data_IF_923172871634
#
_entry.id   IF_923172871634
#
_cell.length_a   1.000
_cell.length_b   1.000
_cell.length_c   1.000
_cell.angle_alpha   90.00
_cell.angle_beta   90.00
_cell.angle_gamma   90.00
#
_symmetry.space_group_name_H-M   'P 1'
#
loop_
_entity.id
_entity.type
_entity.pdbx_description
1 polymer ?
#
# COMPACT_ATOMS: atom_id res chain seq x y z
N UNK A 1 -16.04 9.09 -6.16
CA UNK A 1 -14.68 8.36 -5.85
C UNK A 1 -13.41 9.09 -5.76
N UNK A 2 -13.14 9.23 -4.85
CA UNK A 2 -11.65 9.91 -4.41
C UNK A 2 -10.87 9.78 -4.85
N UNK A 3 -9.91 9.77 -4.94
CA UNK A 3 -8.53 9.43 -6.10
C UNK A 3 -6.83 10.24 -5.32
N UNK A 4 -6.07 9.24 -4.94
CA UNK A 4 -5.08 9.96 -4.08
C UNK A 4 -3.61 9.13 -4.79
N UNK A 5 -2.54 9.80 -5.03
CA UNK A 5 -1.20 8.91 -6.01
C UNK A 5 -0.57 10.20 -5.16
N UNK A 6 0.55 9.18 -4.88
CA UNK A 6 1.62 9.17 -4.32
C UNK A 6 2.79 8.97 -4.83
N UNK A 7 4.03 9.21 -5.17
CA UNK A 7 5.10 8.48 -5.49
C UNK A 7 6.53 8.28 -4.98
N UNK A 8 7.75 7.61 -4.83
CA UNK A 8 8.95 8.04 -4.06
C UNK A 8 9.78 7.16 -5.04
N UNK A 9 11.08 7.61 -4.95
CA UNK A 9 12.38 6.66 -5.81
C UNK A 9 12.97 6.12 -4.31
N UNK A 10 13.41 4.79 -4.65
CA UNK A 10 13.69 3.87 -3.81
C UNK A 10 15.51 3.59 -4.42
N UNK A 11 15.87 3.51 -3.47
CA UNK A 11 17.90 3.22 -3.83
C UNK A 11 17.80 1.71 -3.87
N UNK A 12 17.16 1.23 -4.79
CA UNK A 12 16.84 -0.36 -4.99
C UNK A 12 16.78 -0.82 -5.89
N UNK A 13 17.22 -2.09 -6.47
CA UNK A 13 17.02 -2.74 -7.80
C UNK A 13 15.49 -2.77 -7.88
N UNK A 14 14.64 -2.63 -8.96
CA UNK A 14 13.50 -2.57 -8.77
C UNK A 14 12.48 -4.27 -8.59
N UNK A 15 14.15 -5.72 -8.82
CA UNK A 15 12.95 -6.56 -8.37
C UNK A 15 13.07 -6.80 -6.98
N UNK A 16 14.15 -6.24 -6.02
CA UNK A 16 14.41 -6.22 -4.59
C UNK A 16 12.80 -5.40 -4.02
N UNK A 17 12.45 -4.02 -4.93
CA UNK A 17 10.66 -3.44 -4.44
C UNK A 17 10.18 -4.09 -4.84
N UNK A 18 9.62 -5.07 -5.78
CA UNK A 18 8.95 -5.85 -6.11
C UNK A 18 8.95 -6.40 -5.17
N UNK A 19 9.66 -7.24 -4.94
CA UNK A 19 10.04 -9.01 -4.14
C UNK A 19 9.09 -7.79 -2.38
N UNK A 20 10.23 -7.20 -2.03
CA UNK A 20 9.53 -6.88 -0.86
C UNK A 20 8.17 -6.02 -0.49
N UNK A 21 7.45 -5.59 -1.56
CA UNK A 21 6.04 -5.26 -1.62
C UNK A 21 4.93 -7.00 -1.57
N UNK A 22 5.45 -8.05 -2.46
CA UNK A 22 4.82 -8.54 -2.43
C UNK A 22 5.20 -9.66 -1.16
N UNK A 23 6.00 -9.48 -0.17
CA UNK A 23 5.52 -10.03 1.05
C UNK A 23 4.77 -9.47 2.04
N UNK A 24 3.97 -9.70 1.52
CA UNK A 24 2.67 -9.18 2.69
C UNK A 24 2.94 -9.13 4.22
N UNK A 25 2.94 -10.28 4.61
CA UNK A 25 3.27 -9.84 6.00
C UNK A 25 4.74 -9.70 6.17
N UNK A 26 5.59 -8.91 5.85
CA UNK A 26 6.40 -7.66 6.15
C UNK A 26 5.62 -6.38 6.23
N UNK A 27 4.41 -6.41 5.67
CA UNK A 27 3.64 -5.02 6.04
C UNK A 27 3.66 -4.01 7.20
N UNK A 28 3.62 -4.79 8.47
CA UNK A 28 3.76 -4.13 9.44
C UNK A 28 4.78 -3.73 10.31
N UNK A 29 6.09 -3.93 9.17
CA UNK A 29 7.50 -3.33 9.64
C UNK A 29 7.15 -1.83 9.33
N UNK A 30 6.39 -1.20 8.00
CA UNK A 30 6.68 -0.02 7.61
C UNK A 30 5.05 0.83 7.54
N UNK A 31 4.21 -0.23 7.83
CA UNK A 31 3.01 0.55 7.76
C UNK A 31 2.21 0.59 9.55
N UNK A 32 2.79 1.39 10.52
CA UNK A 32 2.01 1.63 11.73
C UNK A 32 0.41 1.42 12.18
N UNK A 33 -0.08 1.60 11.44
CA UNK A 33 -1.79 1.03 11.27
C UNK A 33 -2.06 -0.20 10.95
N UNK A 34 -1.05 -1.40 10.58
CA UNK A 34 -1.38 -2.71 10.41
C UNK A 34 -0.99 -3.09 11.13
N UNK A 35 -1.38 -4.14 11.83
CA UNK A 35 -0.56 -4.88 12.92
C UNK A 35 -0.48 -6.48 12.46
N UNK A 36 -1.36 -7.06 11.55
CA UNK A 36 -0.65 -8.06 10.69
C UNK A 36 -1.51 -8.38 9.18
N UNK A 37 -0.68 -9.30 8.27
CA UNK A 37 -1.29 -9.23 7.17
C UNK A 37 -0.73 -10.73 7.17
N UNK A 38 -1.98 -11.64 6.35
CA UNK A 38 -1.58 -12.49 6.39
C UNK A 38 -2.59 -12.95 4.67
N UNK A 39 -1.41 -13.59 3.94
CA UNK A 39 -1.74 -14.00 2.51
C UNK A 39 -2.43 -15.38 2.36
N UNK A 40 -3.96 -15.70 2.18
CA UNK A 40 -4.52 -16.67 2.39
C UNK A 40 -4.67 -17.94 0.71
N UNK A 41 -4.53 -17.14 0.12
CA UNK A 41 -4.28 -17.88 -0.96
C UNK A 41 -3.72 -16.76 -2.30
N UNK A 42 -3.03 -17.30 -3.52
CA UNK A 42 -2.92 -16.37 -4.42
C UNK A 42 -3.06 -14.69 -4.83
N UNK A 43 -4.46 -14.74 -4.28
CA UNK A 43 -5.16 -13.65 -4.76
C UNK A 43 -5.85 -12.91 -3.58
N UNK A 44 -5.57 -13.56 -2.32
CA UNK A 44 -6.65 -13.14 -1.09
C UNK A 44 -5.95 -12.82 0.37
N UNK A 45 -5.88 -11.85 0.39
CA UNK A 45 -4.99 -11.47 1.51
C UNK A 45 -5.98 -10.36 2.88
N UNK A 46 -5.97 -11.05 4.11
CA UNK A 46 -6.28 -10.79 5.33
C UNK A 46 -5.64 -9.72 5.93
N UNK A 47 -6.00 -8.64 6.33
CA UNK A 47 -5.37 -7.64 6.73
C UNK A 47 -5.81 -7.18 8.22
N UNK A 48 -5.42 -7.63 9.58
CA UNK A 48 -5.95 -6.64 10.74
C UNK A 48 -5.16 -5.21 11.09
N UNK A 49 -5.62 -4.28 11.08
CA UNK A 49 -5.27 -2.68 11.10
C UNK A 49 -5.95 -2.32 12.45
N UNK A 50 -5.34 -1.50 13.22
CA UNK A 50 -5.96 -0.07 13.71
C UNK A 50 -6.15 0.86 13.08
N UNK A 51 -7.30 1.44 12.89
CA UNK A 51 -7.40 2.46 12.59
C UNK A 51 -8.24 3.60 13.10
N UNK A 52 -8.05 4.91 13.37
CA UNK A 52 -8.65 6.48 14.42
C UNK A 52 -8.89 5.07 15.78
N UNK A 53 -7.89 4.48 16.31
CA UNK A 53 -7.86 4.01 17.69
C UNK A 53 -9.24 2.22 17.69
N UNK A 54 -9.51 1.93 16.76
CA UNK A 54 -10.21 0.93 15.94
C UNK A 54 -9.51 -0.12 15.38
N UNK A 55 -9.60 -1.37 15.86
CA UNK A 55 -9.02 -2.42 15.79
C UNK A 55 -10.28 -2.84 14.53
N UNK A 56 -10.02 -2.97 13.01
CA UNK A 56 -10.65 -3.04 12.12
C UNK A 56 -10.03 -4.55 10.99
N UNK A 57 -10.84 -5.55 10.67
CA UNK A 57 -10.09 -6.45 10.08
C UNK A 57 -10.59 -6.05 8.39
N UNK A 58 -9.96 -6.58 7.38
CA UNK A 58 -9.97 -6.05 5.78
C UNK A 58 -9.65 -6.87 5.14
N UNK A 59 -10.37 -7.71 4.42
CA UNK A 59 -10.23 -8.89 3.49
C UNK A 59 -9.94 -8.08 1.68
N UNK A 60 -8.62 -8.39 1.27
CA UNK A 60 -8.90 -7.77 0.12
C UNK A 60 -8.48 -8.95 -1.00
N UNK A 61 -8.53 -8.88 -2.58
CA UNK A 61 -8.14 -9.70 -3.23
C UNK A 61 -7.02 -8.46 -4.31
N UNK A 62 -6.62 -9.56 -4.90
CA UNK A 62 -5.09 -9.40 -6.03
C UNK A 62 -6.00 -8.94 -7.10
N UNK A 63 -6.33 -8.45 -8.25
CA UNK A 63 -6.73 -8.33 -9.09
C UNK A 63 -5.97 -8.09 -10.18
N UNK A 64 -4.79 -7.86 -10.60
CA UNK A 64 -3.68 -7.88 -11.35
C UNK A 64 -2.76 -7.75 -11.31
N UNK A 65 -1.17 -8.60 -11.27
CA UNK A 65 -0.39 -8.56 -10.56
C UNK A 65 0.57 -9.19 -12.06
N UNK A 66 1.31 -8.43 -12.14
CA UNK A 66 2.95 -8.87 -13.00
C UNK A 66 3.87 -8.21 -12.65
N UNK A 67 4.78 -9.61 -12.55
CA UNK A 67 5.37 -9.14 -11.81
C UNK A 67 6.90 -8.11 -12.49
N UNK A 68 7.23 -7.36 -11.66
CA UNK A 68 8.56 -6.06 -11.27
C UNK A 68 8.03 -4.79 -12.37
N UNK A 69 6.43 -5.15 -12.28
CA UNK A 69 5.73 -4.02 -13.35
C UNK A 69 4.53 -3.39 -12.36
N UNK A 70 3.81 -3.90 -11.19
CA UNK A 70 2.29 -3.47 -10.79
C UNK A 70 1.60 -4.48 -10.43
N UNK A 71 1.38 -3.96 -9.05
CA UNK A 71 0.14 -4.62 -8.25
C UNK A 71 -1.26 -4.11 -8.08
N UNK A 72 -2.35 -4.62 -8.51
CA UNK A 72 -3.83 -4.16 -7.93
C UNK A 72 -4.13 -4.79 -7.29
N UNK A 73 -5.16 -4.05 -6.39
CA UNK A 73 -5.99 -4.87 -5.76
C UNK A 73 -6.89 -4.22 -5.16
N UNK A 74 -8.46 -4.96 -4.69
CA UNK A 74 -9.32 -4.02 -4.35
C UNK A 74 -10.16 -4.71 -3.01
N UNK A 75 -10.56 -3.61 -2.19
CA UNK A 75 -11.07 -4.69 -1.12
C UNK A 75 -12.35 -5.21 -0.89
N UNK A 76 -12.62 -6.31 -0.12
CA UNK A 76 -13.83 -6.83 -0.26
C UNK A 76 -14.38 -6.66 0.94
N UNK A 77 -14.57 -5.91 1.91
CA UNK A 77 -14.81 -5.72 3.22
C UNK A 77 -14.60 -4.14 3.52
N UNK A 78 -15.41 -3.80 3.99
CA UNK A 78 -15.83 -2.11 4.54
C UNK A 78 -15.91 -1.43 3.40
N UNK A 79 -14.40 -0.33 3.59
CA UNK A 79 -14.99 0.98 2.54
C UNK A 79 -14.29 0.23 1.03
N UNK A 80 -15.16 0.43 0.40
CA UNK A 80 -14.87 -0.03 -1.23
C UNK A 80 -13.36 1.35 -1.64
N UNK A 81 -12.69 0.13 -1.91
CA UNK A 81 -11.59 0.88 -2.56
C UNK A 81 -10.52 0.06 -3.50
N UNK A 82 -9.42 1.07 -4.27
CA UNK A 82 -9.02 0.23 -5.50
C UNK A 82 -7.25 0.95 -5.01
N UNK A 83 -6.64 0.16 -4.78
CA UNK A 83 -5.15 0.40 -5.33
C UNK A 83 -4.67 0.11 -6.32
N UNK A 84 -2.98 0.35 -6.86
CA UNK A 84 -2.57 0.42 -7.66
C UNK A 84 -1.24 0.67 -6.98
N UNK A 85 -0.11 -0.22 -7.41
CA UNK A 85 1.39 0.17 -7.06
C UNK A 85 1.66 -0.24 -8.49
N UNK A 86 2.43 0.98 -8.54
CA UNK A 86 3.08 0.88 -10.28
C UNK A 86 4.95 0.93 -9.37
N UNK A 87 6.02 -0.03 -10.45
CA UNK A 87 7.36 0.03 -10.27
C UNK A 87 7.68 0.46 -11.47
N UNK A 88 8.32 1.54 -11.52
CA UNK A 88 9.32 2.32 -12.68
C UNK A 88 10.66 2.18 -12.57
N UNK A 89 11.68 1.27 -13.18
CA UNK A 89 13.23 1.70 -13.08
C UNK A 89 13.36 2.56 -13.70
N UNK A 90 14.02 3.03 -12.92
CA UNK A 90 15.42 4.75 -12.86
C UNK A 90 16.33 4.23 -13.41
N UNK A 91 17.05 3.22 -12.41
CA UNK A 91 18.46 3.16 -12.82
C UNK A 91 18.53 1.64 -12.23
N UNK A 92 19.77 1.14 -12.57
CA UNK A 92 20.03 -0.96 -11.92
C UNK A 92 20.04 -0.43 -10.05
N UNK A 93 19.87 0.85 -9.46
CA UNK A 93 19.54 0.41 -8.39
C UNK A 93 18.93 1.95 -8.08
N UNK A 94 18.22 1.95 -8.56
CA UNK A 94 16.71 2.86 -8.47
C UNK A 94 15.58 2.94 -9.09
N UNK A 95 14.29 2.83 -8.59
CA UNK A 95 13.13 2.76 -8.79
C UNK A 95 12.33 3.49 -8.00
N UNK A 96 11.46 4.25 -8.97
CA UNK A 96 10.12 4.76 -8.68
C UNK A 96 9.44 3.95 -7.86
N UNK A 97 8.59 3.97 -7.09
CA UNK A 97 7.11 3.55 -6.30
C UNK A 97 6.21 4.32 -7.11
N UNK A 98 5.14 4.00 -7.41
CA UNK A 98 3.62 5.28 -7.78
C UNK A 98 2.83 4.34 -6.80
N UNK A 99 2.45 4.50 -5.84
CA UNK A 99 0.92 4.49 -5.17
C UNK A 99 -0.13 5.19 -5.48
N UNK A 100 -1.20 4.42 -5.98
CA UNK A 100 -2.41 5.22 -6.59
C UNK A 100 -3.48 4.60 -5.91
N UNK A 101 -4.03 4.94 -5.18
CA UNK A 101 -5.58 4.83 -4.51
C UNK A 101 -6.64 5.48 -4.58
N UNK A 102 -7.92 4.49 -5.10
CA UNK A 102 -9.26 5.77 -5.01
C UNK A 102 -10.49 4.72 -4.54
N UNK A 103 -11.22 5.56 -3.72
CA UNK A 103 -11.83 4.52 -2.67
C UNK A 103 -13.14 6.07 -2.75
N UNK A 104 -14.73 5.45 -2.10
CA UNK A 104 -15.72 5.60 -1.92
C UNK A 104 -15.23 5.82 -0.60
N UNK A 105 -15.77 7.27 -0.15
CA UNK A 105 -16.06 8.02 1.21
C UNK A 105 -17.61 7.39 1.64
N UNK A 106 -17.50 6.68 2.82
CA UNK A 106 -18.78 6.06 3.08
C UNK A 106 -19.70 6.88 3.69
N UNK A 107 -19.85 8.07 3.93
CA UNK A 107 -20.46 8.94 4.25
C UNK A 107 -20.21 10.45 4.39
N UNK A 108 -20.62 11.62 4.76
CA UNK A 108 -20.40 12.45 5.10
C UNK A 108 -19.17 12.67 5.42
N UNK A 109 -18.93 12.27 6.82
CA UNK A 109 -17.30 12.44 7.72
C UNK A 109 -16.71 11.73 6.63
N UNK A 110 -16.58 10.84 5.78
CA UNK A 110 -15.54 10.12 4.95
C UNK A 110 -15.60 10.76 4.07
N UNK A 111 -16.09 11.63 3.62
CA UNK A 111 -15.80 12.77 2.47
C UNK A 111 -15.27 14.19 2.53
N UNK A 112 -15.29 14.61 3.86
CA UNK A 112 -14.87 15.62 3.85
C UNK A 112 -13.00 15.71 3.75
N UNK A 113 -12.72 17.08 3.62
CA UNK A 113 -11.58 17.54 3.58
C UNK A 113 -10.33 16.78 4.11
N UNK A 114 -10.58 16.74 5.76
CA UNK A 114 -9.88 16.52 6.78
C UNK A 114 -9.43 14.63 6.69
N UNK A 115 -10.54 14.32 6.58
CA UNK A 115 -10.39 12.78 6.36
C UNK A 115 -10.22 12.83 5.25
N UNK A 116 -10.12 13.20 4.24
CA UNK A 116 -9.03 13.08 2.75
C UNK A 116 -7.49 13.37 3.04
N UNK A 117 -7.36 14.23 3.48
CA UNK A 117 -6.04 14.97 4.06
C UNK A 117 -5.43 13.91 5.04
N UNK A 118 -6.19 13.32 6.21
CA UNK A 118 -5.79 12.09 6.79
C UNK A 118 -5.30 11.13 5.80
N UNK A 119 -6.15 10.40 5.15
CA UNK A 119 -5.66 9.55 4.29
C UNK A 119 -4.54 9.24 3.60
N UNK A 120 -4.49 10.74 2.78
CA UNK A 120 -3.51 11.29 1.81
C UNK A 120 -2.00 11.28 2.93
N UNK A 121 -1.61 11.34 4.09
CA UNK A 121 -0.91 11.35 4.73
C UNK A 121 -0.47 10.57 5.15
N UNK A 122 -1.41 9.74 5.30
CA UNK A 122 -1.10 8.22 5.74
C UNK A 122 -0.40 7.46 4.84
N UNK A 123 -1.23 7.36 3.32
CA UNK A 123 -0.27 6.90 2.49
C UNK A 123 1.30 7.43 2.10
N UNK A 124 1.06 8.97 2.62
CA UNK A 124 2.86 9.64 2.62
C UNK A 124 3.88 8.87 3.39
N UNK A 125 3.19 8.46 4.36
CA UNK A 125 4.01 8.26 5.65
C UNK A 125 4.36 6.72 5.29
N UNK A 126 3.45 5.98 5.19
CA UNK A 126 4.13 4.63 4.56
C UNK A 126 4.86 4.62 2.98
N UNK A 127 4.92 5.06 2.55
CA UNK A 127 5.32 4.95 1.17
C UNK A 127 7.26 5.45 1.80
N UNK A 128 7.23 6.55 2.79
CA UNK A 128 8.47 7.26 2.95
C UNK A 128 9.21 5.98 4.18
N UNK A 129 8.04 5.23 5.09
CA UNK A 129 8.73 4.28 5.68
C UNK A 129 9.19 2.84 4.77
N UNK A 130 8.32 2.51 3.91
CA UNK A 130 8.92 1.70 3.42
C UNK A 130 10.08 2.05 2.50
N UNK A 131 10.42 3.00 1.74
CA UNK A 131 11.91 3.63 1.29
C UNK A 131 12.86 3.34 2.35
N UNK A 132 12.04 4.10 4.23
CA UNK A 132 14.03 3.60 4.67
C UNK A 132 13.57 2.19 5.38
N UNK A 133 12.73 1.31 5.50
CA UNK A 133 13.10 0.02 5.39
C UNK A 133 13.38 -0.93 4.53
N UNK A 134 13.03 -0.54 3.32
CA UNK A 134 14.27 -1.24 2.08
C UNK A 134 15.39 -1.32 1.82
N UNK A 135 15.50 0.74 1.82
CA UNK A 135 17.26 0.81 1.71
C UNK A 135 18.37 0.41 3.11
N UNK A 136 17.37 0.13 4.03
CA UNK A 136 18.14 -0.14 5.12
C UNK A 136 18.89 -1.71 5.36
N UNK A 137 17.89 -2.34 4.56
CA UNK A 137 17.74 -3.90 4.37
C UNK A 137 18.34 -4.28 3.46
N UNK A 138 18.59 -3.12 2.10
CA UNK A 138 19.59 -3.39 1.00
C UNK A 138 21.11 -3.73 1.58
N UNK A 139 21.05 -2.93 2.63
CA UNK A 139 22.91 -2.58 2.91
C UNK A 139 23.89 -3.76 3.38
#
# INVERSE_FOLDING_TARGET
MEKIEKSIDVRCPLRAVYNQWTRFEDFPEFMSSVKEVRQIDDTHVHCHAEIRGEETEVDAEIIDQLPNEHIAWKSLSGTPSVGVLHFEPLGPQLTRVRLMMAYEPAGAADGTREAIESVSASLQDTIENFKSFIENRAR
#
